data_IF_932259090658
#
_entry.id   IF_932259090658
#
_cell.length_a   1.000
_cell.length_b   1.000
_cell.length_c   1.000
_cell.angle_alpha   90.00
_cell.angle_beta   90.00
_cell.angle_gamma   90.00
#
_symmetry.space_group_name_H-M   'P 1'
#
loop_
_entity.id
_entity.type
_entity.pdbx_description
1 polymer ?
#
# COMPACT_ATOMS: atom_id res chain seq x y z
N UNK A 1 4.35 -23.05 -2.56
CA UNK A 1 3.01 -21.92 -2.76
C UNK A 1 2.86 -21.21 -1.14
N UNK A 2 2.83 -20.46 -0.71
CA UNK A 2 2.71 -19.18 0.40
C UNK A 2 1.31 -19.12 0.62
N UNK A 3 0.32 -19.23 1.84
CA UNK A 3 -0.67 -19.03 2.12
C UNK A 3 -1.24 -17.83 2.42
N UNK A 4 -1.80 -17.19 1.18
CA UNK A 4 -2.49 -15.63 1.17
C UNK A 4 -3.77 -15.49 2.13
N UNK A 5 -4.06 -16.65 1.95
CA UNK A 5 -5.52 -16.48 2.43
C UNK A 5 -5.59 -16.37 4.03
N UNK A 6 -4.82 -17.49 4.90
CA UNK A 6 -4.45 -17.73 6.63
C UNK A 6 -3.97 -16.06 6.14
N UNK A 7 -2.85 -15.40 5.95
CA UNK A 7 -2.32 -13.87 6.07
C UNK A 7 -3.35 -12.97 5.63
N UNK A 8 -4.38 -12.93 5.05
CA UNK A 8 -5.22 -12.05 4.63
C UNK A 8 -6.15 -12.40 6.16
N UNK A 9 -6.68 -13.02 6.86
CA UNK A 9 -7.07 -13.42 7.71
C UNK A 9 -7.24 -13.01 9.19
N UNK A 10 -5.62 -12.76 8.74
CA UNK A 10 -5.08 -12.16 10.66
C UNK A 10 -5.45 -10.67 10.49
N UNK A 11 -5.21 -9.86 9.22
CA UNK A 11 -5.23 -8.27 9.11
C UNK A 11 -6.40 -8.08 8.37
N UNK A 12 -7.59 -8.86 8.02
CA UNK A 12 -8.94 -8.63 7.44
C UNK A 12 -9.38 -7.19 7.73
N UNK A 13 -9.78 -7.01 9.13
CA UNK A 13 -10.57 -6.08 9.46
C UNK A 13 -9.57 -4.76 8.99
N UNK A 14 -8.28 -4.63 9.12
CA UNK A 14 -7.93 -3.71 8.32
C UNK A 14 -7.76 -3.17 7.49
N UNK A 15 -7.22 -4.17 6.13
CA UNK A 15 -7.67 -4.47 5.22
C UNK A 15 -8.79 -3.80 4.39
N UNK A 16 -10.18 -4.54 4.98
CA UNK A 16 -11.28 -3.86 4.61
C UNK A 16 -11.51 -2.91 4.87
N UNK A 17 -11.04 -2.07 5.85
CA UNK A 17 -11.31 -0.57 6.26
C UNK A 17 -10.86 0.03 5.36
N UNK A 18 -9.43 -0.25 5.14
CA UNK A 18 -8.81 1.08 4.52
C UNK A 18 -9.41 0.98 3.20
N UNK A 19 -9.89 -0.26 2.38
CA UNK A 19 -10.18 -0.58 1.09
C UNK A 19 -11.32 0.45 0.97
N UNK A 20 -12.41 -0.07 1.98
CA UNK A 20 -14.02 0.94 2.25
C UNK A 20 -13.47 2.63 1.80
N UNK A 21 -12.39 3.05 2.44
CA UNK A 21 -11.90 4.69 2.91
C UNK A 21 -11.64 4.44 1.26
N UNK A 22 -10.73 3.95 0.45
CA UNK A 22 -10.34 4.33 -0.79
C UNK A 22 -11.51 4.59 -1.44
N UNK A 23 -12.39 3.48 -0.95
CA UNK A 23 -14.06 3.53 -2.03
C UNK A 23 -14.95 4.50 -1.81
N UNK A 24 -14.91 5.36 -0.75
CA UNK A 24 -15.77 6.43 0.43
C UNK A 24 -15.39 7.51 -0.64
N UNK A 25 -14.37 7.92 -0.86
CA UNK A 25 -13.67 9.01 -1.22
C UNK A 25 -13.02 8.93 -3.22
N UNK A 26 -13.15 8.15 -3.74
CA UNK A 26 -13.25 7.55 -4.92
C UNK A 26 -11.58 7.78 -5.50
N UNK A 27 -10.34 8.02 -4.41
CA UNK A 27 -9.18 8.26 -4.63
C UNK A 27 -8.16 6.87 -5.25
N UNK A 28 -8.88 6.58 -6.09
CA UNK A 28 -7.68 5.49 -6.84
C UNK A 28 -6.49 5.71 -7.19
N UNK A 29 -6.30 6.55 -7.79
CA UNK A 29 -4.80 7.20 -8.62
C UNK A 29 -3.93 8.18 -7.45
N UNK A 30 -3.40 8.08 -7.24
CA UNK A 30 -2.05 8.39 -6.52
C UNK A 30 -2.34 9.30 -5.71
N UNK A 31 -3.50 8.67 -4.61
CA UNK A 31 -4.45 9.29 -3.65
C UNK A 31 -3.51 9.32 -2.13
N UNK A 32 -3.98 9.53 -1.07
CA UNK A 32 -3.50 9.49 0.45
C UNK A 32 -3.04 8.53 0.69
N UNK A 33 -3.90 7.31 0.10
CA UNK A 33 -2.76 6.35 0.87
C UNK A 33 -1.30 6.01 0.59
N UNK A 34 -1.49 5.93 -1.55
CA UNK A 34 -0.24 6.17 -1.97
C UNK A 34 0.88 7.03 -1.14
N UNK A 35 0.64 8.15 -0.79
CA UNK A 35 1.69 9.17 0.25
C UNK A 35 1.76 8.62 1.13
N UNK A 36 0.73 8.08 1.67
CA UNK A 36 1.56 7.44 3.40
C UNK A 36 2.62 5.75 2.98
N UNK A 37 2.11 5.19 1.91
CA UNK A 37 3.12 4.18 1.65
C UNK A 37 4.16 4.90 1.05
N UNK A 38 4.35 5.48 0.72
CA UNK A 38 5.69 6.63 -0.12
C UNK A 38 6.59 6.51 1.85
N UNK A 39 5.89 7.32 2.60
CA UNK A 39 7.12 8.01 3.80
C UNK A 39 6.78 7.07 4.45
N UNK A 40 5.94 6.33 4.81
CA UNK A 40 6.23 4.90 5.63
C UNK A 40 7.19 4.38 5.28
N UNK A 41 7.59 4.16 3.92
CA UNK A 41 8.64 2.74 3.15
C UNK A 41 9.69 3.59 3.41
N UNK A 42 9.76 5.23 3.21
CA UNK A 42 11.31 5.92 3.37
C UNK A 42 11.57 6.13 4.28
N UNK A 43 10.58 5.84 5.96
CA UNK A 43 10.88 5.66 6.98
C UNK A 43 11.75 4.58 7.52
N UNK A 44 10.84 3.45 6.69
CA UNK A 44 11.45 2.11 7.39
C UNK A 44 12.12 1.79 6.58
N UNK A 45 12.66 2.36 5.49
CA UNK A 45 14.40 1.98 4.84
C UNK A 45 15.67 3.35 4.99
N UNK A 46 14.94 3.57 6.24
CA UNK A 46 16.15 4.96 6.00
C UNK A 46 16.46 5.38 5.17
N UNK A 47 15.86 6.40 4.09
CA UNK A 47 16.03 6.67 3.06
C UNK A 47 15.26 8.05 2.71
N UNK A 48 16.13 8.97 2.24
CA UNK A 48 15.34 10.30 1.53
C UNK A 48 14.14 10.18 0.97
N UNK A 49 13.97 9.33 0.05
CA UNK A 49 13.08 9.62 -0.91
C UNK A 49 12.14 8.05 -1.61
N UNK A 50 11.25 7.55 -1.24
CA UNK A 50 10.65 6.46 -2.36
C UNK A 50 9.56 7.35 -3.49
N UNK A 51 9.62 6.51 -4.53
CA UNK A 51 9.00 7.07 -5.36
C UNK A 51 8.31 5.20 -6.21
N UNK A 52 6.99 5.02 -5.66
CA UNK A 52 6.03 4.16 -6.05
C UNK A 52 5.72 3.77 -7.29
N UNK A 53 6.15 3.16 -7.91
CA UNK A 53 5.64 2.51 -9.62
C UNK A 53 4.54 1.60 -9.65
N UNK A 54 4.37 1.16 -10.72
CA UNK A 54 3.34 0.17 -10.78
C UNK A 54 4.03 -1.54 -10.80
N UNK A 55 5.39 -1.47 -10.84
CA UNK A 55 5.96 -3.12 -10.80
C UNK A 55 7.45 -3.23 -10.82
N UNK A 56 8.07 -3.96 -10.45
CA UNK A 56 9.85 -4.18 -10.25
C UNK A 56 10.31 -4.17 -11.72
N UNK A 57 9.77 -4.05 -12.66
CA UNK A 57 10.58 -4.17 -13.99
C UNK A 57 10.25 -2.28 -14.44
N UNK A 58 9.01 -1.82 -14.47
CA UNK A 58 9.16 -0.37 -14.33
C UNK A 58 10.61 0.85 -13.74
N UNK A 59 10.54 -0.43 -12.26
CA UNK A 59 11.29 0.21 -11.65
C UNK A 59 13.02 0.64 -11.89
N UNK A 60 13.54 -0.35 -13.04
CA UNK A 60 14.61 -0.63 -13.25
C UNK A 60 14.80 0.07 -14.66
#
# INVERSE_FOLDING_TARGET
MVDLVGQYKKIKPEVDQAILEVLSNASFINGPAVQKFQKNLETYLDVKHVIPCANGTDAL
#
